data_IF_341972820250
#
_entry.id   IF_341972820250
#
_cell.length_a   1.000
_cell.length_b   1.000
_cell.length_c   1.000
_cell.angle_alpha   90.00
_cell.angle_beta   90.00
_cell.angle_gamma   90.00
#
_symmetry.space_group_name_H-M   'P 1'
#
loop_
_entity.id
_entity.type
_entity.pdbx_description
1 polymer ?
#
# COMPACT_ATOMS: atom_id res chain seq x y z
N UNK A 1 -19.62 -5.74 9.19
CA UNK A 1 -18.24 -5.87 9.46
C UNK A 1 -17.05 -5.40 8.57
N UNK A 2 -16.22 -4.92 9.02
CA UNK A 2 -15.42 -4.11 7.98
C UNK A 2 -14.15 -5.46 8.11
N UNK A 3 -13.98 -6.21 6.50
CA UNK A 3 -13.19 -7.30 6.82
C UNK A 3 -11.53 -6.18 6.88
N UNK A 4 -10.94 -6.54 8.29
CA UNK A 4 -9.47 -5.74 8.70
C UNK A 4 -8.13 -6.59 7.59
N UNK A 5 -8.69 -7.79 7.34
CA UNK A 5 -7.56 -8.45 6.35
C UNK A 5 -7.40 -7.50 4.88
N UNK A 6 -8.95 -7.29 4.13
CA UNK A 6 -8.33 -6.72 3.12
C UNK A 6 -7.87 -5.53 3.41
N UNK A 7 -8.50 -4.39 4.28
CA UNK A 7 -8.20 -3.00 4.25
C UNK A 7 -6.18 -3.10 5.00
N UNK A 8 -5.73 -3.97 5.57
CA UNK A 8 -4.94 -4.07 5.39
C UNK A 8 -4.27 -4.12 4.47
N UNK A 9 -4.37 -5.63 3.76
CA UNK A 9 -3.50 -5.57 2.42
C UNK A 9 -3.81 -4.29 1.18
N UNK A 10 -4.43 -3.28 1.67
CA UNK A 10 -4.50 -2.33 0.48
C UNK A 10 -3.29 -1.34 1.36
N UNK A 11 -3.54 -1.44 3.10
CA UNK A 11 -2.62 -0.12 3.25
C UNK A 11 -0.88 -0.74 2.83
N UNK A 12 -0.74 -1.91 3.47
CA UNK A 12 0.17 -2.27 2.63
C UNK A 12 0.83 -2.28 1.33
N UNK A 13 -0.14 -2.69 0.58
CA UNK A 13 0.96 -2.71 -0.93
C UNK A 13 0.23 -1.08 -1.43
N UNK A 14 -0.96 -0.03 -1.21
CA UNK A 14 -0.38 1.12 -1.07
C UNK A 14 0.67 2.07 -0.76
N UNK A 15 1.64 1.25 0.81
CA UNK A 15 2.69 1.78 0.76
C UNK A 15 3.61 1.52 0.10
N UNK A 16 3.92 0.49 -0.27
CA UNK A 16 4.94 -0.39 -1.04
C UNK A 16 5.09 0.19 -2.26
N UNK A 17 3.78 -0.03 -3.04
CA UNK A 17 3.64 1.16 -4.48
C UNK A 17 3.92 2.55 -4.57
N UNK A 18 3.92 3.18 -3.09
CA UNK A 18 3.86 4.43 -3.20
C UNK A 18 5.77 4.50 -3.23
N UNK A 19 6.07 4.03 -1.91
CA UNK A 19 7.68 3.82 -2.12
C UNK A 19 8.60 3.80 -3.39
N UNK A 20 8.00 2.48 -4.03
CA UNK A 20 8.44 2.13 -5.45
C UNK A 20 8.35 3.53 -6.45
N UNK A 21 7.45 3.85 -6.35
CA UNK A 21 7.04 5.30 -7.39
C UNK A 21 8.22 6.60 -6.70
N UNK A 22 8.14 6.72 -5.61
CA UNK A 22 9.07 7.56 -5.28
C UNK A 22 10.44 7.53 -5.56
N UNK A 23 10.87 6.00 -5.24
CA UNK A 23 12.31 5.40 -5.59
C UNK A 23 12.46 6.12 -6.98
N UNK A 24 11.52 5.38 -7.78
CA UNK A 24 12.03 6.09 -9.69
C UNK A 24 11.60 6.95 -9.76
N UNK A 25 10.97 8.01 -9.72
CA UNK A 25 10.37 9.60 -9.74
C UNK A 25 11.43 10.26 -9.18
N UNK A 26 11.83 9.95 -7.44
CA UNK A 26 12.27 11.09 -6.69
C UNK A 26 13.81 11.33 -7.13
#
# INVERSE_FOLDING_TARGET
MTPMGIAMAHVVFGLVTGAIYVGIAG
#
